data_IF_448599659510
#
_entry.id   IF_448599659510
#
_cell.length_a   1.000
_cell.length_b   1.000
_cell.length_c   1.000
_cell.angle_alpha   90.00
_cell.angle_beta   90.00
_cell.angle_gamma   90.00
#
_symmetry.space_group_name_H-M   'P 1'
#
loop_
_entity.id
_entity.type
_entity.pdbx_description
1 polymer ?
#
# COMPACT_ATOMS: atom_id res chain seq x y z
N UNK A 1 -8.35 12.75 -14.96
CA UNK A 1 -8.57 12.79 -13.79
C UNK A 1 -10.09 13.75 -14.12
N UNK A 2 -11.30 13.71 -13.75
CA UNK A 2 -12.02 14.42 -13.31
C UNK A 2 -12.00 15.84 -11.94
N UNK A 3 -12.31 16.96 -12.92
CA UNK A 3 -12.34 18.25 -11.31
C UNK A 3 -12.44 18.32 -10.31
N UNK A 4 -11.84 18.43 -8.94
CA UNK A 4 -12.47 18.30 -7.98
C UNK A 4 -13.47 19.43 -8.21
N UNK A 5 -14.56 18.96 -7.54
CA UNK A 5 -16.10 19.77 -8.07
C UNK A 5 -16.07 20.88 -7.00
N UNK A 6 -14.52 21.45 -6.05
CA UNK A 6 -15.12 22.06 -4.67
C UNK A 6 -15.17 23.55 -5.13
N UNK A 7 -14.77 24.04 -6.45
CA UNK A 7 -15.30 25.22 -7.32
C UNK A 7 -16.26 26.04 -7.91
N UNK A 8 -16.71 26.73 -8.13
CA UNK A 8 -18.11 27.24 -9.04
C UNK A 8 -17.39 27.46 -10.03
N UNK A 9 -16.16 27.36 -10.19
CA UNK A 9 -15.78 27.26 -12.08
C UNK A 9 -15.26 25.87 -12.45
N UNK A 10 -15.41 25.00 -11.39
CA UNK A 10 -15.08 23.51 -11.89
C UNK A 10 -16.73 23.04 -12.40
N UNK A 11 -17.81 23.35 -11.90
CA UNK A 11 -19.09 23.05 -12.33
C UNK A 11 -19.84 23.60 -13.80
N UNK A 12 -19.13 24.69 -13.82
CA UNK A 12 -19.19 25.01 -15.32
C UNK A 12 -17.96 24.29 -16.34
N UNK A 13 -16.73 24.23 -15.98
CA UNK A 13 -15.98 23.09 -17.10
C UNK A 13 -15.94 21.94 -16.82
N UNK A 14 -16.94 21.48 -15.91
CA UNK A 14 -17.49 19.73 -15.93
C UNK A 14 -17.53 19.88 -17.06
N UNK A 15 -18.59 19.63 -17.86
CA UNK A 15 -19.27 18.92 -19.32
C UNK A 15 -18.27 19.32 -20.11
N UNK A 16 -17.74 20.39 -20.73
CA UNK A 16 -16.79 20.21 -21.46
C UNK A 16 -15.69 19.51 -21.83
N UNK A 17 -14.86 19.11 -20.39
CA UNK A 17 -14.05 18.59 -19.86
C UNK A 17 -14.03 16.97 -19.88
N UNK A 18 -15.27 16.71 -19.34
CA UNK A 18 -16.13 15.57 -19.17
C UNK A 18 -16.16 15.11 -21.10
N UNK A 19 -16.51 15.84 -22.18
CA UNK A 19 -17.39 15.39 -23.58
C UNK A 19 -15.78 15.43 -24.49
N UNK A 20 -14.42 16.19 -23.73
CA UNK A 20 -13.40 16.26 -24.31
C UNK A 20 -12.19 15.00 -24.11
N UNK A 21 -12.66 14.63 -22.59
CA UNK A 21 -11.94 13.47 -22.03
C UNK A 21 -12.89 12.43 -22.93
N UNK A 22 -14.07 12.35 -23.81
CA UNK A 22 -14.52 11.27 -24.21
C UNK A 22 -13.94 10.74 -25.41
N UNK A 23 -14.15 12.05 -26.08
CA UNK A 23 -13.51 12.15 -27.33
C UNK A 23 -11.99 11.53 -27.25
N UNK A 24 -11.18 12.00 -26.36
CA UNK A 24 -9.72 11.92 -26.46
C UNK A 24 -9.46 10.27 -25.84
N UNK A 25 -10.54 9.88 -25.04
CA UNK A 25 -10.36 8.24 -25.02
C UNK A 25 -10.73 7.18 -25.97
N UNK A 26 -12.10 7.74 -26.78
CA UNK A 26 -12.42 7.15 -28.30
C UNK A 26 -11.42 7.39 -29.04
N UNK A 27 -10.36 8.19 -29.52
CA UNK A 27 -9.72 8.27 -30.47
C UNK A 27 -8.56 7.40 -30.08
N UNK A 28 -8.10 7.37 -28.64
CA UNK A 28 -6.69 6.63 -28.08
C UNK A 28 -7.34 5.02 -28.26
N UNK A 29 -8.35 4.47 -28.16
CA UNK A 29 -8.80 3.63 -28.20
C UNK A 29 -9.10 2.88 -29.69
N UNK A 30 -9.77 3.58 -30.26
CA UNK A 30 -9.68 3.64 -32.13
C UNK A 30 -7.98 3.45 -32.56
N UNK A 31 -6.74 4.55 -31.86
CA UNK A 31 -5.90 4.59 -32.85
C UNK A 31 -4.81 2.88 -32.17
N UNK A 32 -5.32 2.84 -30.89
CA UNK A 32 -4.71 1.34 -30.15
C UNK A 32 -5.12 0.22 -30.34
N UNK A 33 -6.74 0.06 -31.46
CA UNK A 33 -7.44 -1.11 -31.79
C UNK A 33 -6.99 -1.34 -33.16
N UNK A 34 -6.56 0.24 -33.84
CA UNK A 34 -6.03 -0.41 -35.57
C UNK A 34 -4.32 -1.26 -34.94
N UNK A 35 -3.99 -0.60 -34.36
CA UNK A 35 -2.43 -1.08 -34.23
C UNK A 35 -2.46 -2.84 -33.30
N UNK A 36 -3.63 -2.84 -32.55
CA UNK A 36 -3.30 -4.39 -31.92
C UNK A 36 -3.96 -5.23 -32.84
N UNK A 37 -5.02 -4.65 -33.79
CA UNK A 37 -5.67 -5.94 -34.56
C UNK A 37 -4.43 -6.67 -35.45
N UNK A 38 -4.76 -7.90 -35.70
CA UNK A 38 -4.11 -8.54 -36.49
C UNK A 38 -2.69 -9.43 -35.54
N UNK A 39 -2.60 -9.22 -34.23
CA UNK A 39 -1.37 -9.49 -33.66
C UNK A 39 -1.54 -10.42 -32.63
N UNK A 40 -2.53 -10.73 -32.78
CA UNK A 40 -2.56 -12.03 -31.78
C UNK A 40 -3.26 -11.68 -30.28
N UNK A 41 -3.23 -10.72 -29.59
CA UNK A 41 -3.77 -9.99 -28.58
C UNK A 41 -5.06 -10.81 -28.18
N UNK A 42 -5.13 -11.79 -27.36
CA UNK A 42 -6.07 -12.75 -26.33
C UNK A 42 -6.59 -12.48 -25.23
N UNK A 43 -6.25 -11.36 -24.56
CA UNK A 43 -6.98 -10.72 -23.12
C UNK A 43 -6.14 -8.90 -23.04
N UNK A 44 -6.67 -8.85 -22.72
CA UNK A 44 -6.21 -7.24 -21.86
C UNK A 44 -6.27 -7.16 -20.43
N UNK A 45 -5.27 -7.03 -19.62
CA UNK A 45 -4.83 -6.64 -18.27
C UNK A 45 -4.53 -5.21 -18.11
N UNK A 46 -5.51 -4.48 -17.24
CA UNK A 46 -5.27 -3.28 -16.36
C UNK A 46 -5.10 -3.21 -15.43
N UNK A 47 -3.75 -2.53 -14.91
CA UNK A 47 -2.66 -2.74 -13.79
C UNK A 47 -3.31 -1.80 -12.89
N UNK A 48 -4.66 -1.21 -13.23
CA UNK A 48 -5.38 -0.46 -11.75
C UNK A 48 -6.85 -0.11 -12.00
N UNK A 49 -7.22 -0.14 -11.10
CA UNK A 49 -9.06 0.27 -11.21
C UNK A 49 -9.46 1.63 -11.86
N UNK A 50 -8.43 2.57 -11.77
CA UNK A 50 -8.61 4.13 -12.42
C UNK A 50 -8.47 4.45 -13.75
N UNK A 51 -8.10 2.91 -14.19
CA UNK A 51 -7.94 3.63 -16.15
C UNK A 51 -9.53 2.19 -16.82
N UNK A 52 -10.08 3.10 -17.34
CA UNK A 52 -10.87 2.42 -18.30
C UNK A 52 -10.41 2.27 -19.85
N UNK A 53 -9.46 2.50 -20.47
CA UNK A 53 -8.87 2.35 -21.19
C UNK A 53 -8.68 0.93 -21.91
N UNK A 54 -8.21 0.31 -21.61
CA UNK A 54 -7.77 -1.16 -21.41
C UNK A 54 -9.18 -2.40 -21.60
N UNK A 55 -10.34 -1.74 -20.57
CA UNK A 55 -11.83 -2.25 -20.64
C UNK A 55 -12.35 -1.58 -22.17
N UNK A 56 -11.77 -0.98 -22.49
CA UNK A 56 -13.12 -0.45 -23.88
C UNK A 56 -12.13 -0.77 -25.36
N UNK A 57 -10.67 -1.06 -25.14
CA UNK A 57 -9.89 -2.11 -25.76
C UNK A 57 -10.51 -3.28 -26.13
N UNK A 58 -10.97 -4.06 -25.20
CA UNK A 58 -11.08 -5.21 -24.97
C UNK A 58 -12.00 -5.39 -25.51
N UNK A 59 -13.21 -4.67 -25.13
CA UNK A 59 -14.75 -4.28 -25.59
C UNK A 59 -14.74 -4.68 -27.40
N UNK A 60 -13.74 -3.49 -27.81
CA UNK A 60 -13.68 -3.20 -29.13
C UNK A 60 -13.09 -4.27 -29.89
N UNK A 61 -12.22 -4.85 -29.26
CA UNK A 61 -11.31 -6.15 -29.81
C UNK A 61 -12.33 -7.44 -29.74
N UNK A 62 -13.14 -7.42 -28.87
CA UNK A 62 -14.21 -8.83 -28.19
C UNK A 62 -13.16 -9.64 -27.73
N UNK A 63 -12.52 -8.81 -26.85
CA UNK A 63 -11.60 -10.21 -25.92
C UNK A 63 -11.69 -9.89 -24.80
N UNK A 64 -11.34 -10.81 -23.90
CA UNK A 64 -11.51 -11.20 -22.45
C UNK A 64 -10.61 -9.45 -21.58
N UNK A 65 -11.22 -9.25 -20.52
CA UNK A 65 -10.40 -7.93 -19.84
C UNK A 65 -10.53 -8.56 -18.21
N UNK A 66 -9.31 -7.89 -18.02
CA UNK A 66 -8.93 -8.25 -16.41
C UNK A 66 -8.70 -7.23 -15.82
N UNK A 67 -8.97 -6.41 -14.78
CA UNK A 67 -8.69 -5.63 -13.88
C UNK A 67 -7.96 -5.67 -12.89
N UNK A 68 -6.90 -5.39 -12.46
CA UNK A 68 -5.96 -5.20 -11.03
C UNK A 68 -6.33 -4.25 -10.36
N UNK A 69 -6.97 -4.88 -9.24
CA UNK A 69 -7.70 -3.81 -7.82
C UNK A 69 -6.43 -3.79 -7.29
N UNK A 70 -6.13 -2.48 -7.28
CA UNK A 70 -4.73 -1.97 -5.94
C UNK A 70 -5.56 -0.99 -4.93
N UNK A 71 -6.14 -0.17 -5.49
CA UNK A 71 -6.81 0.99 -4.73
C UNK A 71 -7.82 0.86 -3.90
N UNK A 72 -8.24 1.11 -2.40
CA UNK A 72 -9.49 1.48 -2.25
C UNK A 72 -9.81 2.77 -2.47
N UNK A 73 -9.91 3.84 -2.79
CA UNK A 73 -10.90 4.71 -3.00
C UNK A 73 -11.18 4.59 -4.68
N UNK A 74 -12.37 4.86 -4.80
CA UNK A 74 -12.92 5.58 -5.77
C UNK A 74 -13.15 6.66 -5.56
N UNK A 75 -12.28 7.33 -5.43
CA UNK A 75 -12.21 8.92 -5.19
C UNK A 75 -13.12 9.45 -6.56
N UNK A 76 -14.24 9.97 -6.49
CA UNK A 76 -15.23 10.86 -8.06
C UNK A 76 -13.98 11.43 -8.78
N UNK A 77 -13.08 11.49 -8.30
CA UNK A 77 -11.94 11.82 -9.73
C UNK A 77 -11.93 11.34 -10.83
N UNK A 78 -12.11 9.85 -10.45
CA UNK A 78 -11.53 8.63 -12.01
C UNK A 78 -13.10 8.37 -12.23
N UNK A 79 -14.31 8.27 -11.89
CA UNK A 79 -15.30 7.91 -12.38
C UNK A 79 -16.67 8.77 -11.88
N UNK A 80 -17.58 9.19 -12.58
CA UNK A 80 -19.19 9.97 -12.18
C UNK A 80 -19.85 9.24 -11.81
N UNK A 81 -19.71 7.71 -11.28
CA UNK A 81 -20.96 7.18 -10.35
C UNK A 81 -19.85 5.69 -10.14
N UNK A 82 -20.10 5.67 -8.71
CA UNK A 82 -19.58 4.31 -8.29
C UNK A 82 -20.62 3.41 -8.88
N UNK A 83 -21.85 3.86 -8.95
CA UNK A 83 -22.55 2.22 -9.27
C UNK A 83 -22.09 1.26 -11.29
N UNK A 84 -21.78 2.89 -11.97
CA UNK A 84 -21.47 2.43 -13.63
C UNK A 84 -20.03 1.66 -12.80
N UNK A 85 -19.02 2.02 -11.98
CA UNK A 85 -17.56 1.61 -11.44
C UNK A 85 -17.68 0.22 -11.28
N UNK A 86 -18.83 -0.09 -10.61
CA UNK A 86 -19.02 -1.42 -9.52
C UNK A 86 -19.70 -3.02 -10.68
N UNK A 87 -20.65 -1.67 -11.59
CA UNK A 87 -21.41 -2.70 -12.40
C UNK A 87 -20.32 -3.41 -14.02
N UNK A 88 -19.32 -2.04 -14.10
CA UNK A 88 -17.96 -2.70 -14.81
C UNK A 88 -17.15 -3.77 -14.33
N UNK A 89 -16.91 -3.80 -12.91
CA UNK A 89 -16.26 -4.78 -12.62
C UNK A 89 -16.81 -5.87 -12.30
N UNK A 90 -18.26 -6.16 -12.41
CA UNK A 90 -19.17 -7.31 -12.15
C UNK A 90 -19.21 -7.86 -13.66
N UNK A 91 -18.67 -7.33 -14.77
CA UNK A 91 -18.77 -7.81 -15.86
C UNK A 91 -17.10 -8.43 -16.47
N UNK A 92 -16.50 -7.98 -16.16
CA UNK A 92 -14.93 -8.04 -15.81
C UNK A 92 -14.48 -9.38 -15.29
N UNK A 93 -13.04 -9.49 -15.52
CA UNK A 93 -12.37 -10.85 -14.49
C UNK A 93 -11.54 -9.08 -13.56
N UNK A 94 -11.20 -10.15 -12.55
CA UNK A 94 -10.26 -8.90 -10.75
C UNK A 94 -9.87 -10.02 -10.59
N UNK A 95 -8.29 -9.13 -10.39
CA UNK A 95 -7.63 -9.70 -9.55
C UNK A 95 -7.37 -8.53 -8.84
N UNK A 96 -7.75 -8.80 -6.92
CA UNK A 96 -8.04 -8.25 -6.30
C UNK A 96 -6.07 -8.33 -5.27
N UNK A 97 -5.46 -7.05 -4.69
CA UNK A 97 -4.18 -7.69 -4.07
C UNK A 97 -4.53 -8.23 -2.74
N UNK A 98 -5.69 -8.14 -2.44
CA UNK A 98 -5.93 -8.57 -0.85
C UNK A 98 -7.52 -8.81 -0.88
N UNK A 99 -7.89 -9.75 0.10
CA UNK A 99 -9.15 -9.73 0.14
C UNK A 99 -10.10 -8.81 0.57
N UNK A 100 -9.30 -7.66 1.61
CA UNK A 100 -9.65 -6.46 2.05
C UNK A 100 -10.45 -5.68 0.66
N UNK A 101 -9.90 -5.04 -0.54
CA UNK A 101 -10.10 -4.85 -1.87
C UNK A 101 -11.20 -5.78 -2.31
N UNK A 102 -11.34 -6.99 -1.99
CA UNK A 102 -11.91 -7.89 -2.92
C UNK A 102 -13.41 -7.59 -2.19
N UNK A 103 -13.20 -7.81 -0.66
CA UNK A 103 -14.66 -7.40 -0.16
C UNK A 103 -14.88 -5.71 -0.15
N UNK A 104 -14.55 -4.91 0.21
CA UNK A 104 -14.46 -3.14 -0.15
C UNK A 104 -15.21 -2.81 -2.03
N UNK A 105 -15.02 -3.24 -2.93
CA UNK A 105 -15.13 -3.21 -3.79
C UNK A 105 -16.71 -4.31 -4.65
N UNK A 106 -16.73 -5.32 -3.64
CA UNK A 106 -18.07 -6.43 -3.53
C UNK A 106 -17.88 -7.06 -4.53
N UNK A 107 -16.23 -7.58 -5.23
CA UNK A 107 -15.71 -8.43 -5.83
C UNK A 107 -16.27 -10.03 -5.50
N UNK A 108 -15.97 -10.23 -3.87
CA UNK A 108 -16.41 -11.42 -3.13
C UNK A 108 -17.60 -12.01 -4.05
N UNK A 109 -18.44 -11.64 -4.43
CA UNK A 109 -19.71 -11.79 -5.06
C UNK A 109 -19.65 -12.38 -6.52
N UNK A 110 -18.52 -11.67 -7.36
CA UNK A 110 -18.19 -12.00 -8.32
C UNK A 110 -17.04 -13.39 -8.68
N UNK A 111 -17.93 -14.61 -9.53
CA UNK A 111 -17.11 -15.28 -9.44
C UNK A 111 -15.62 -15.70 -10.53
N UNK A 112 -16.03 -14.01 -11.13
CA UNK A 112 -14.44 -13.92 -11.88
C UNK A 112 -13.33 -13.43 -11.23
N UNK A 113 -13.50 -13.47 -9.91
CA UNK A 113 -12.42 -12.44 -8.77
C UNK A 113 -11.82 -13.22 -8.30
N UNK A 114 -10.81 -12.91 -8.48
CA UNK A 114 -9.91 -13.74 -7.01
C UNK A 114 -8.72 -13.08 -6.73
N UNK A 115 -8.41 -12.75 -5.47
CA UNK A 115 -6.93 -12.54 -4.49
C UNK A 115 -5.71 -13.05 -5.11
N UNK A 116 -4.94 -12.07 -5.61
CA UNK A 116 -3.66 -12.82 -5.83
C UNK A 116 -3.09 -11.81 -4.85
N UNK A 117 -2.26 -12.29 -3.92
CA UNK A 117 -1.05 -10.89 -3.18
C UNK A 117 -0.16 -10.71 -3.80
N UNK A 118 0.43 -9.49 -3.57
CA UNK A 118 1.61 -8.75 -4.73
C UNK A 118 2.80 -9.61 -4.36
N UNK A 119 3.95 -9.77 -5.24
CA UNK A 119 5.15 -10.00 -5.07
C UNK A 119 6.00 -9.61 -4.63
N UNK A 120 6.64 -9.66 -3.01
CA UNK A 120 7.47 -8.61 -2.71
C UNK A 120 9.07 -9.33 -2.88
N UNK A 121 10.12 -8.03 -3.67
CA UNK A 121 11.56 -8.38 -3.55
C UNK A 121 12.43 -7.17 -3.05
N UNK A 122 12.99 -7.11 -2.66
CA UNK A 122 13.75 -6.34 -2.39
C UNK A 122 14.62 -5.75 -3.12
N UNK A 123 14.41 -4.55 -3.50
CA UNK A 123 15.68 -3.93 -4.49
C UNK A 123 16.98 -3.81 -3.72
N UNK A 124 18.40 -4.35 -4.23
CA UNK A 124 19.50 -3.69 -3.96
C UNK A 124 19.81 -2.63 -4.20
N UNK A 125 20.45 -1.87 -3.00
CA UNK A 125 20.65 -0.80 -3.04
C UNK A 125 22.04 -0.48 -2.52
N UNK A 126 22.90 0.67 -2.88
CA UNK A 126 24.21 0.87 -2.54
C UNK A 126 23.78 1.79 -1.19
N UNK A 127 23.89 1.72 0.09
CA UNK A 127 24.22 2.65 1.01
C UNK A 127 24.73 3.90 0.76
N UNK A 128 23.34 4.82 0.57
CA UNK A 128 23.91 6.45 0.17
C UNK A 128 24.06 7.42 1.41
N UNK A 129 24.11 7.19 2.53
CA UNK A 129 24.68 7.89 3.50
C UNK A 129 25.11 7.02 4.98
N UNK A 130 26.10 7.37 5.71
CA UNK A 130 26.04 6.78 7.20
C UNK A 130 25.15 6.23 7.85
N UNK A 131 24.87 4.79 8.13
CA UNK A 131 23.63 5.14 9.03
C UNK A 131 23.75 5.44 10.58
N UNK A 132 22.71 6.08 10.97
CA UNK A 132 23.14 6.21 12.49
C UNK A 132 23.24 5.45 13.74
N UNK A 133 24.03 5.36 14.32
CA UNK A 133 24.94 5.01 15.37
C UNK A 133 24.30 4.41 16.51
N UNK A 134 23.03 5.31 16.55
CA UNK A 134 22.11 4.84 18.11
C UNK A 134 20.92 3.95 17.30
N UNK A 135 20.62 3.38 18.41
CA UNK A 135 19.15 2.92 18.22
C UNK A 135 18.06 3.58 17.30
N UNK A 136 17.46 3.00 16.68
CA UNK A 136 15.86 3.93 16.03
C UNK A 136 14.56 2.89 15.77
N UNK A 137 13.79 3.56 15.72
CA UNK A 137 12.64 2.84 15.36
C UNK A 137 12.13 3.84 13.69
N UNK A 138 12.03 3.35 12.81
CA UNK A 138 12.05 3.46 11.89
C UNK A 138 10.56 3.71 10.75
N UNK A 139 10.46 5.01 10.39
CA UNK A 139 8.93 4.60 9.63
C UNK A 139 9.44 4.75 7.73
N UNK A 140 8.73 4.34 7.27
CA UNK A 140 9.19 4.57 5.50
C UNK A 140 7.55 4.93 4.77
N UNK A 141 7.29 5.70 4.14
CA UNK A 141 6.96 6.44 3.54
C UNK A 141 6.50 8.09 2.65
N UNK A 142 5.43 8.21 2.13
CA UNK A 142 5.37 9.55 2.29
C UNK A 142 4.91 10.14 3.29
N UNK A 143 5.61 11.52 3.47
CA UNK A 143 4.87 12.20 4.65
C UNK A 143 3.61 13.01 4.67
N UNK A 144 2.29 12.31 4.33
CA UNK A 144 1.30 12.70 4.61
C UNK A 144 0.59 12.42 5.45
N UNK A 145 -1.27 12.89 5.40
CA UNK A 145 -1.97 12.49 7.00
C UNK A 145 -2.42 11.68 6.45
N UNK A 146 -2.91 10.83 5.63
CA UNK A 146 -3.24 9.30 4.80
C UNK A 146 -2.04 8.19 5.48
N UNK A 147 -1.04 8.73 5.86
CA UNK A 147 -0.07 7.82 6.49
C UNK A 147 0.08 7.55 7.75
N UNK A 148 -0.47 8.46 8.19
CA UNK A 148 -0.80 8.43 9.55
C UNK A 148 0.26 8.82 10.24
N UNK A 149 1.45 9.68 10.17
CA UNK A 149 2.59 9.49 10.85
C UNK A 149 2.36 10.98 11.88
N UNK A 150 1.06 11.90 12.01
CA UNK A 150 1.03 12.59 12.93
C UNK A 150 0.65 11.73 13.94
N UNK A 151 0.13 10.41 14.31
CA UNK A 151 -0.55 8.86 14.89
C UNK A 151 1.06 9.03 15.81
N UNK A 152 1.89 8.45 15.01
CA UNK A 152 3.10 7.96 15.06
C UNK A 152 3.75 9.01 16.19
N UNK A 153 3.73 10.44 15.60
CA UNK A 153 4.90 11.30 16.42
C UNK A 153 4.60 11.65 17.90
N UNK A 154 3.25 11.48 18.30
CA UNK A 154 2.33 11.84 19.12
C UNK A 154 2.17 10.60 20.20
N UNK A 155 2.47 8.88 19.52
CA UNK A 155 2.39 7.80 20.59
C UNK A 155 3.94 7.85 20.67
N UNK A 156 5.19 8.40 20.11
CA UNK A 156 6.59 8.37 19.82
C UNK A 156 7.05 9.50 21.02
N UNK A 157 6.42 10.81 21.03
CA UNK A 157 6.14 12.07 21.95
C UNK A 157 5.94 11.26 23.56
N UNK A 158 4.97 10.63 23.85
CA UNK A 158 4.46 9.79 24.86
C UNK A 158 5.23 8.81 25.12
N UNK A 159 5.86 8.17 24.93
CA UNK A 159 6.96 6.95 25.13
C UNK A 159 8.23 7.68 25.25
N UNK A 160 8.76 8.40 24.33
CA UNK A 160 9.64 9.18 24.61
C UNK A 160 10.04 10.23 26.15
N UNK A 161 8.56 10.71 26.17
CA UNK A 161 8.93 11.25 27.85
C UNK A 161 8.62 10.46 28.82
N UNK A 162 7.84 9.27 28.55
CA UNK A 162 7.93 8.23 30.01
C UNK A 162 9.63 7.60 30.23
N UNK A 163 10.38 7.57 29.11
CA UNK A 163 11.81 7.19 29.40
C UNK A 163 12.75 8.32 29.35
N UNK A 164 12.25 9.32 29.54
CA UNK A 164 12.99 10.37 30.15
C UNK A 164 14.14 10.52 28.88
N UNK A 165 13.87 10.46 27.52
CA UNK A 165 14.24 10.84 26.55
C UNK A 165 15.75 9.61 26.52
N UNK A 166 15.77 8.58 27.44
CA UNK A 166 16.37 7.48 27.22
C UNK A 166 16.15 6.51 26.39
N UNK A 167 15.73 6.85 24.76
CA UNK A 167 15.25 5.58 23.74
C UNK A 167 15.91 5.78 22.86
N UNK A 168 15.29 4.84 21.43
CA UNK A 168 15.66 4.85 20.17
C UNK A 168 14.93 5.80 19.60
N UNK A 169 15.87 6.46 18.77
CA UNK A 169 15.12 8.04 17.75
C UNK A 169 14.51 7.44 16.52
N UNK A 170 13.18 8.18 16.54
CA UNK A 170 12.06 8.39 15.21
C UNK A 170 13.08 8.68 14.25
N UNK A 171 13.14 7.63 12.98
CA UNK A 171 13.63 8.23 11.92
C UNK A 171 12.56 8.36 10.89
N UNK A 172 12.30 9.29 10.03
CA UNK A 172 11.60 9.33 8.64
C UNK A 172 12.00 9.59 7.83
N UNK A 173 11.63 8.12 6.70
CA UNK A 173 12.33 8.21 5.62
C UNK A 173 11.17 8.24 4.13
N UNK A 174 11.06 9.75 3.96
CA UNK A 174 10.36 9.65 2.67
C UNK A 174 10.23 10.90 1.99
N UNK A 175 9.39 11.41 1.05
CA UNK A 175 8.76 12.47 0.59
C UNK A 175 8.02 12.94 1.05
N UNK A 176 8.18 14.43 1.48
CA UNK A 176 6.88 15.17 2.15
C UNK A 176 5.90 15.68 0.95
N UNK A 177 4.93 15.31 1.00
CA UNK A 177 3.81 15.89 0.03
C UNK A 177 3.08 17.55 0.17
N UNK A 178 2.95 17.60 1.16
CA UNK A 178 2.19 18.49 1.77
C UNK A 178 2.73 19.44 2.67
N UNK A 179 3.45 20.63 2.44
CA UNK A 179 4.64 21.39 3.17
C UNK A 179 3.96 21.74 4.73
N UNK A 180 2.89 22.19 4.73
CA UNK A 180 1.95 22.45 5.46
C UNK A 180 1.47 21.39 6.64
N UNK A 181 1.67 20.15 6.28
CA UNK A 181 1.67 18.72 7.42
C UNK A 181 2.84 18.84 7.96
N UNK A 182 3.96 18.74 6.95
CA UNK A 182 4.95 18.89 7.71
C UNK A 182 5.21 19.91 8.93
N UNK A 183 5.21 20.81 8.52
CA UNK A 183 5.01 22.05 9.08
C UNK A 183 4.83 21.94 10.79
N UNK A 184 3.39 21.04 10.70
CA UNK A 184 2.21 20.88 11.81
C UNK A 184 2.90 19.47 12.82
N UNK A 185 3.65 18.95 12.04
CA UNK A 185 4.58 17.52 12.62
C UNK A 185 5.91 18.13 13.53
N UNK A 186 6.61 19.00 12.59
CA UNK A 186 7.87 19.90 13.34
C UNK A 186 7.64 21.06 14.37
N UNK A 187 6.70 21.45 14.34
CA UNK A 187 5.96 22.18 15.48
C UNK A 187 5.58 21.27 16.72
N UNK A 188 4.56 20.32 16.04
CA UNK A 188 4.43 19.26 17.08
C UNK A 188 5.81 18.56 18.09
N UNK A 189 6.49 18.34 17.29
CA UNK A 189 8.14 17.54 18.03
C UNK A 189 8.69 19.06 19.08
N UNK A 190 8.15 20.22 18.67
CA UNK A 190 9.31 21.27 19.06
C UNK A 190 8.22 20.91 20.56
N UNK A 191 7.14 21.73 20.55
CA UNK A 191 6.09 21.77 21.33
C UNK A 191 6.32 20.34 22.92
N UNK A 192 6.79 19.57 22.13
CA UNK A 192 7.21 18.38 22.63
C UNK A 192 8.15 18.12 23.36
N UNK A 193 8.96 18.67 23.29
CA UNK A 193 10.62 18.75 23.40
C UNK A 193 11.35 17.84 22.60
N UNK A 194 10.86 16.58 21.94
CA UNK A 194 11.59 15.49 21.28
C UNK A 194 11.96 15.62 19.84
N UNK A 195 12.57 17.14 19.42
CA UNK A 195 13.18 17.80 18.10
C UNK A 195 14.15 16.79 17.34
N UNK A 196 15.17 16.75 18.97
CA UNK A 196 16.86 16.03 18.64
C UNK A 196 16.54 14.61 18.34
N UNK A 197 15.57 13.91 18.42
CA UNK A 197 14.50 12.43 18.60
C UNK A 197 14.30 12.25 17.24
N UNK A 198 13.60 13.06 16.47
CA UNK A 198 12.56 13.01 15.45
C UNK A 198 13.27 13.59 14.48
N UNK A 199 14.38 12.27 13.41
CA UNK A 199 14.85 12.98 11.88
C UNK A 199 14.42 12.40 10.62
N UNK A 200 13.71 13.46 10.16
CA UNK A 200 13.31 13.54 8.56
C UNK A 200 14.65 13.50 7.65
N UNK A 201 14.81 12.57 6.97
CA UNK A 201 15.97 11.96 6.18
C UNK A 201 15.26 12.01 4.37
N UNK A 202 14.30 12.49 4.66
CA UNK A 202 14.30 12.66 3.27
C UNK A 202 13.95 11.56 2.71
N UNK A 203 13.72 11.46 1.39
CA UNK A 203 13.62 10.59 0.38
C UNK A 203 14.80 9.88 0.30
N UNK A 204 14.81 8.50 0.36
CA UNK A 204 16.25 7.12 0.18
C UNK A 204 15.61 5.98 -0.61
N UNK A 205 16.74 5.92 -0.84
CA UNK A 205 16.81 4.67 -2.17
C UNK A 205 17.46 3.14 -1.15
N UNK A 206 18.15 3.40 -0.33
CA UNK A 206 18.94 2.92 1.05
C UNK A 206 18.00 2.04 2.00
N UNK A 207 16.91 2.35 1.65
CA UNK A 207 15.85 1.87 2.50
C UNK A 207 15.57 0.87 3.16
N UNK A 208 16.35 -0.67 2.81
CA UNK A 208 16.35 -1.89 3.23
C UNK A 208 18.03 -1.96 3.87
N UNK A 209 18.65 -1.05 3.85
CA UNK A 209 20.01 -0.76 4.98
C UNK A 209 19.43 -0.31 6.29
N UNK A 210 18.22 0.71 6.08
CA UNK A 210 17.80 1.51 7.55
C UNK A 210 17.10 0.45 8.25
N UNK A 211 16.39 -0.48 7.14
CA UNK A 211 14.97 -1.69 8.07
C UNK A 211 15.99 -2.54 8.76
N UNK A 212 17.30 -2.68 7.95
CA UNK A 212 17.97 -4.20 8.74
C UNK A 212 18.49 -3.45 10.12
N UNK A 213 18.33 -2.55 10.51
CA UNK A 213 19.43 -1.80 11.50
C UNK A 213 17.91 -1.05 12.70
N UNK A 214 16.98 -1.15 12.02
CA UNK A 214 16.28 -0.46 12.59
C UNK A 214 15.55 -1.62 14.01
N UNK A 215 15.48 -0.93 15.24
CA UNK A 215 14.51 -1.79 16.40
C UNK A 215 13.39 -1.93 15.65
N UNK A 216 12.68 -0.98 15.24
CA UNK A 216 11.28 -2.34 14.56
C UNK A 216 10.91 -1.13 13.55
N UNK A 217 10.34 -0.92 12.36
CA UNK A 217 9.71 -0.73 11.29
C UNK A 217 8.18 -0.79 11.77
N UNK A 218 7.42 0.80 11.49
CA UNK A 218 6.45 1.33 11.83
C UNK A 218 5.65 1.58 10.88
N UNK A 219 4.17 0.77 10.70
CA UNK A 219 3.67 1.42 9.46
C UNK A 219 2.27 2.23 9.66
N UNK A 220 2.23 2.64 10.00
CA UNK A 220 1.06 4.18 10.92
C UNK A 220 -0.17 3.93 10.17
N UNK A 221 0.04 4.25 8.86
CA UNK A 221 -1.13 4.12 7.78
C UNK A 221 -2.46 4.27 8.56
N UNK A 222 -3.33 4.98 8.03
CA UNK A 222 -4.76 4.86 8.30
C UNK A 222 -5.41 3.89 7.27
N UNK A 223 -5.28 3.80 6.19
CA UNK A 223 -5.49 2.39 5.51
C UNK A 223 -4.54 2.52 4.30
N UNK A 224 -4.43 0.76 3.99
CA UNK A 224 -3.52 0.21 3.38
C UNK A 224 -4.02 -0.37 1.95
N UNK A 225 -4.10 -0.59 0.57
CA UNK A 225 -4.45 -1.70 -0.20
C UNK A 225 -3.69 -2.76 0.05
N UNK A 226 -2.90 -2.80 0.05
CA UNK A 226 -1.29 -4.05 0.30
C UNK A 226 -0.75 -3.42 1.47
N UNK A 227 0.33 -2.49 1.87
CA UNK A 227 1.05 -2.17 2.50
C UNK A 227 2.65 -2.62 2.38
N UNK A 228 3.04 -2.66 1.11
CA UNK A 228 4.12 -3.10 0.69
C UNK A 228 5.64 -2.62 1.95
N UNK A 229 5.63 -2.37 2.36
CA UNK A 229 6.37 -1.73 4.19
C UNK A 229 6.61 -2.74 4.82
N UNK A 230 5.68 -3.43 5.02
CA UNK A 230 5.11 -4.29 6.08
C UNK A 230 6.58 -5.54 5.84
N UNK A 231 6.04 -6.29 4.77
CA UNK A 231 6.59 -7.77 3.97
C UNK A 231 8.03 -6.91 3.56
N UNK A 232 8.34 -5.80 3.08
CA UNK A 232 9.89 -5.31 3.12
C UNK A 232 11.01 -5.21 4.35
N UNK A 233 10.05 -4.88 5.04
CA UNK A 233 10.75 -4.94 6.80
C UNK A 233 11.24 -6.17 7.19
N UNK A 234 9.91 -6.86 6.72
CA UNK A 234 9.97 -8.48 7.18
C UNK A 234 11.88 -9.35 6.55
N UNK A 235 11.79 -8.79 5.58
CA UNK A 235 12.39 -9.63 4.75
C UNK A 235 13.78 -8.92 4.86
N UNK A 236 13.64 -7.84 5.42
CA UNK A 236 15.09 -6.94 5.88
C UNK A 236 15.55 -8.06 7.61
N UNK A 237 14.63 -8.60 7.88
CA UNK A 237 14.54 -8.86 9.62
C UNK A 237 14.39 -8.46 10.27
N UNK A 238 13.75 -7.43 10.38
CA UNK A 238 13.40 -6.02 10.86
C UNK A 238 12.03 -6.79 11.82
N UNK A 239 11.74 -5.61 12.86
CA UNK A 239 10.59 -6.28 14.01
C UNK A 239 9.37 -5.37 13.04
N UNK A 240 8.33 -5.79 13.33
CA UNK A 240 7.01 -4.66 12.51
C UNK A 240 6.16 -4.13 13.61
N UNK A 241 5.67 -2.78 13.39
CA UNK A 241 4.44 -2.56 14.17
C UNK A 241 3.77 -1.80 13.33
N UNK A 242 2.18 -2.77 13.19
CA UNK A 242 1.92 -2.06 12.16
C UNK A 242 0.61 -1.74 12.37
N UNK A 243 -0.53 -1.04 11.90
CA UNK A 243 -1.65 -0.57 12.26
C UNK A 243 -2.61 -1.66 11.99
N UNK A 244 -3.48 -1.91 12.46
CA UNK A 244 -4.42 -2.96 12.57
C UNK A 244 -6.20 -2.80 11.44
N UNK A 245 -5.50 -2.18 10.24
CA UNK A 245 -6.23 -1.92 9.42
C UNK A 245 -6.38 -2.61 8.40
N UNK A 246 -7.24 -2.72 7.02
CA UNK A 246 -7.15 -3.06 5.53
C UNK A 246 -5.89 -4.21 5.08
N UNK A 247 -5.20 -4.18 4.25
CA UNK A 247 -4.09 -4.99 3.95
C UNK A 247 -3.28 -5.12 4.87
N UNK A 248 -2.84 -4.31 5.75
CA UNK A 248 -2.08 -4.23 6.94
C UNK A 248 -2.67 -5.70 8.23
N UNK A 249 -4.20 -5.19 7.88
CA UNK A 249 -4.71 -6.03 9.05
C UNK A 249 -4.97 -7.73 8.24
N UNK A 250 -4.39 -7.70 7.21
CA UNK A 250 -4.78 -9.36 6.65
C UNK A 250 -3.59 -9.75 6.62
N UNK A 251 -2.08 -9.19 6.48
CA UNK A 251 -1.30 -9.86 6.50
C UNK A 251 -0.82 -10.10 7.82
N UNK A 252 -0.98 -9.40 8.49
CA UNK A 252 -1.14 -10.17 10.35
C UNK A 252 -1.89 -11.06 10.47
N UNK A 253 -3.08 -10.83 10.00
CA UNK A 253 -4.08 -12.53 10.45
C UNK A 253 -3.42 -13.44 9.43
N UNK A 254 -2.96 -13.48 8.34
CA UNK A 254 -2.43 -14.54 7.70
C UNK A 254 -1.30 -15.31 8.21
N UNK A 255 -0.46 -14.10 8.97
CA UNK A 255 0.97 -14.76 9.44
C UNK A 255 0.66 -15.24 10.46
N UNK A 256 -0.92 -14.75 11.82
CA UNK A 256 -1.34 -15.61 12.81
C UNK A 256 -1.89 -17.03 12.45
N UNK A 257 -2.89 -16.73 11.23
CA UNK A 257 -2.89 -18.10 10.94
C UNK A 257 -2.35 -19.57 10.38
N UNK A 258 -0.89 -18.75 9.56
CA UNK A 258 -0.13 -19.69 9.30
C UNK A 258 0.92 -20.10 10.12
N UNK A 259 1.14 -19.70 11.59
CA UNK A 259 2.23 -19.96 12.42
C UNK A 259 1.39 -19.97 13.60
N UNK A 260 0.80 -19.92 13.68
CA UNK A 260 -0.27 -20.06 15.29
C UNK A 260 0.18 -19.20 16.43
N UNK A 261 0.99 -17.69 16.09
CA UNK A 261 1.11 -16.91 16.69
C UNK A 261 1.30 -15.35 16.05
N UNK A 262 1.44 -14.28 16.87
CA UNK A 262 2.10 -13.01 15.82
C UNK A 262 3.50 -13.05 15.44
N UNK A 263 3.28 -12.41 14.07
CA UNK A 263 4.09 -12.00 13.04
C UNK A 263 5.15 -10.12 13.39
N UNK A 264 4.13 -9.89 13.93
CA UNK A 264 4.67 -8.09 14.50
C UNK A 264 3.38 -7.71 15.27
N UNK A 265 3.92 -6.79 15.91
CA UNK A 265 2.90 -5.72 16.75
C UNK A 265 1.65 -4.88 16.25
N UNK A 266 0.49 -5.05 16.86
CA UNK A 266 -0.34 -4.31 16.25
C UNK A 266 -1.17 -3.44 16.99
N UNK A 267 -1.53 -2.09 16.45
CA UNK A 267 -2.42 -1.20 16.97
C UNK A 267 -3.41 -1.02 16.05
N UNK A 268 -4.63 -0.11 16.94
CA UNK A 268 -5.68 0.83 16.24
C UNK A 268 -5.39 2.17 16.76
N UNK A 269 -4.95 2.75 17.42
CA UNK A 269 -4.71 3.87 18.17
C UNK A 269 -3.68 4.73 18.45
N UNK A 270 -3.21 5.35 19.38
CA UNK A 270 -1.89 6.16 19.40
C UNK A 270 -1.25 5.50 20.99
N UNK A 271 -1.92 5.44 22.11
CA UNK A 271 -1.80 4.62 23.19
C UNK A 271 -1.66 3.18 23.04
N UNK A 272 -2.19 2.34 21.59
CA UNK A 272 -1.99 0.74 21.49
C UNK A 272 -0.27 1.38 20.91
N UNK A 273 -0.20 1.80 20.07
CA UNK A 273 1.32 2.31 19.50
C UNK A 273 2.42 2.48 20.39
N UNK A 274 2.11 3.24 21.30
CA UNK A 274 3.27 3.74 22.39
C UNK A 274 3.07 2.63 23.29
N UNK A 275 2.05 1.94 23.53
CA UNK A 275 2.37 0.58 24.33
C UNK A 275 3.57 -0.86 23.45
N UNK A 276 3.42 -0.61 22.07
CA UNK A 276 4.32 -1.29 21.06
C UNK A 276 5.27 -1.02 21.58
N UNK A 277 5.94 0.10 21.58
CA UNK A 277 7.33 0.91 21.49
C UNK A 277 7.74 0.54 22.69
N UNK A 278 6.83 0.49 23.92
CA UNK A 278 7.14 0.27 25.22
C UNK A 278 7.54 -1.44 25.19
N UNK A 279 6.66 -2.03 24.92
CA UNK A 279 6.53 -3.93 24.91
C UNK A 279 7.83 -4.17 23.96
N UNK A 280 8.35 -3.66 22.75
CA UNK A 280 9.61 -3.81 21.90
C UNK A 280 10.64 -3.44 22.76
N UNK A 281 10.77 -2.59 23.47
CA UNK A 281 11.87 -1.79 24.45
C UNK A 281 12.39 -2.94 25.38
N UNK A 282 11.52 -3.69 25.67
CA UNK A 282 11.74 -4.75 27.21
C UNK A 282 11.77 -5.94 26.63
N UNK A 283 11.56 -6.29 25.47
CA UNK A 283 11.14 -7.81 24.77
C UNK A 283 12.53 -8.38 25.30
N UNK A 284 12.44 -9.66 25.43
CA UNK A 284 13.38 -10.43 25.27
C UNK A 284 14.17 -10.90 23.82
N UNK A 285 15.55 -10.42 23.43
CA UNK A 285 16.00 -11.23 22.42
C UNK A 285 15.52 -12.35 21.77
N UNK A 286 14.79 -13.55 22.21
CA UNK A 286 14.83 -14.88 22.03
C UNK A 286 13.19 -14.35 21.38
N UNK A 287 12.63 -13.49 22.51
CA UNK A 287 10.88 -13.67 21.59
C UNK A 287 10.60 -12.93 20.59
N UNK A 288 11.70 -11.71 20.15
CA UNK A 288 11.83 -10.75 19.09
C UNK A 288 12.42 -11.84 17.59
N UNK A 289 13.45 -12.67 18.21
CA UNK A 289 13.99 -13.30 17.16
C UNK A 289 13.48 -14.39 16.62
N UNK A 290 12.24 -15.16 17.34
CA UNK A 290 10.93 -16.28 16.94
C UNK A 290 10.34 -15.25 16.30
N UNK A 291 9.55 -14.18 16.17
CA UNK A 291 9.18 -13.17 15.88
C UNK A 291 9.20 -12.82 14.53
N UNK A 292 10.58 -12.49 14.77
CA UNK A 292 11.30 -12.39 13.09
C UNK A 292 11.34 -13.76 11.91
N UNK A 293 11.10 -14.87 12.80
CA UNK A 293 11.63 -15.99 11.87
C UNK A 293 9.80 -16.51 11.68
N UNK A 294 8.81 -16.56 12.34
CA UNK A 294 7.57 -16.84 12.25
C UNK A 294 7.21 -15.46 10.65
N UNK A 295 7.10 -14.16 10.72
CA UNK A 295 7.36 -13.22 9.99
C UNK A 295 8.02 -13.24 8.94
N UNK A 296 8.92 -14.03 8.47
CA UNK A 296 9.60 -14.48 7.61
C UNK A 296 9.40 -15.48 6.92
N UNK A 297 8.77 -16.70 7.40
CA UNK A 297 8.17 -17.76 6.63
C UNK A 297 7.06 -17.24 6.52
N UNK A 298 5.79 -16.60 7.00
CA UNK A 298 4.81 -15.67 6.62
C UNK A 298 5.12 -15.27 5.15
N UNK A 299 6.06 -14.13 4.93
CA UNK A 299 6.43 -13.43 3.47
C UNK A 299 7.12 -14.21 2.80
N UNK A 300 7.86 -15.08 2.72
CA UNK A 300 8.07 -16.39 1.88
C UNK A 300 7.16 -17.55 1.70
N UNK A 301 6.21 -17.73 2.18
CA UNK A 301 5.31 -18.75 1.75
C UNK A 301 3.84 -18.29 0.94
N UNK A 302 3.68 -16.73 1.53
CA UNK A 302 2.56 -16.33 0.82
C UNK A 302 2.82 -14.72 -0.25
N UNK A 303 3.92 -14.18 0.10
CA UNK A 303 4.33 -12.87 -1.08
C UNK A 303 5.29 -13.16 -1.74
N UNK A 304 5.82 -14.29 -2.18
CA UNK A 304 6.82 -14.60 -3.09
C UNK A 304 6.35 -13.96 -4.79
N UNK A 305 6.96 -13.39 -5.67
CA UNK A 305 6.96 -13.27 -6.80
C UNK A 305 6.59 -14.23 -7.48
N UNK A 306 6.90 -16.10 -7.03
CA UNK A 306 6.74 -16.45 -7.52
C UNK A 306 4.94 -17.23 -7.21
N UNK A 307 4.59 -16.58 -6.42
CA UNK A 307 3.51 -17.09 -5.72
C UNK A 307 2.48 -15.81 -6.46
N UNK A 308 2.98 -14.70 -6.80
CA UNK A 308 2.03 -13.81 -7.32
C UNK A 308 2.14 -14.16 -9.14
N UNK A 309 2.88 -15.11 -9.66
CA UNK A 309 2.93 -14.96 -10.70
C UNK A 309 2.57 -16.62 -11.39
N UNK A 310 2.38 -17.20 -10.05
CA UNK A 310 1.31 -18.56 -10.45
C UNK A 310 -0.01 -18.20 -10.43
N UNK A 311 -0.22 -17.10 -9.57
CA UNK A 311 -1.70 -16.55 -9.28
C UNK A 311 -2.34 -16.16 -10.70
N UNK A 312 -1.45 -14.76 -11.33
CA UNK A 312 -2.04 -14.37 -12.10
C UNK A 312 -1.97 -15.18 -13.30
N UNK A 313 -0.91 -16.31 -14.05
CA UNK A 313 -1.13 -17.27 -14.60
C UNK A 313 -2.25 -18.29 -14.85
N UNK A 314 -2.69 -18.48 -13.21
CA UNK A 314 -3.90 -19.64 -13.09
C UNK A 314 -5.13 -18.86 -13.76
N UNK A 315 -5.43 -17.90 -13.39
CA UNK A 315 -6.52 -16.58 -13.89
C UNK A 315 -6.44 -16.63 -15.47
N UNK A 316 -5.29 -16.91 -15.99
CA UNK A 316 -4.96 -16.62 -17.69
C UNK A 316 -5.37 -18.04 -17.99
N UNK A 317 -5.37 -18.65 -17.50
CA UNK A 317 -5.35 -20.56 -18.00
C UNK A 317 -6.95 -20.50 -17.51
N UNK A 318 -7.54 -20.06 -16.75
CA UNK A 318 -9.05 -19.95 -16.53
C UNK A 318 -9.68 -19.51 -17.66
N UNK A 319 -8.88 -18.09 -18.14
CA UNK A 319 -10.03 -17.64 -18.78
C UNK A 319 -10.39 -17.91 -20.25
N UNK A 320 -8.92 -18.39 -20.70
CA UNK A 320 -8.91 -19.30 -22.10
C UNK A 320 -9.49 -20.79 -21.82
N UNK A 321 -9.92 -21.38 -20.97
CA UNK A 321 -10.63 -22.37 -20.67
C UNK A 321 -12.31 -21.62 -20.87
N UNK A 322 -12.21 -20.81 -20.34
CA UNK A 322 -14.09 -20.26 -20.10
C UNK A 322 -14.13 -19.99 -21.46
N UNK A 323 -13.48 -20.02 -22.83
CA UNK A 323 -13.71 -19.02 -23.78
C UNK A 323 -13.38 -20.42 -25.03
N UNK A 324 -12.77 -21.44 -25.02
CA UNK A 324 -13.18 -22.76 -25.73
C UNK A 324 -14.47 -23.49 -25.82
#
# INVERSE_FOLDING_TARGET
TYPDLRDAKDWVLFLPRLIARRILIHRAVHTLCKQLRGKGINLVHTNTSVVEIGERIAQELAIPHVYHLREYDLDFHYYPCAKSFHRRLSHNYSVCITKAIQQHHLQAQNPRSVVVYNGITLAESKLEKALPDTPYFLYVGRIDEPKGVMDLIVAYAEYAQKRRMACPDLLLAGKVIVPAFYQKLTRYAEDKGITEKVVFLGERKDVSHLMRQAVATIVPSLFEGFGRCLPEAILCHCITIARDVSGLKEQLDNGLQLTGKEIGYRFQDVNQLEKCLEEISTASNEALQAMRERALKTVNSLYTQESYTEGIVHLYKRIEQERG
#
